data_IF_829326219088
#
_entry.id   IF_829326219088
#
_cell.length_a   1.000
_cell.length_b   1.000
_cell.length_c   1.000
_cell.angle_alpha   90.00
_cell.angle_beta   90.00
_cell.angle_gamma   90.00
#
_symmetry.space_group_name_H-M   'P 1'
#
loop_
_entity.id
_entity.type
_entity.pdbx_description
1 polymer ?
#
# COMPACT_ATOMS: atom_id res chain seq x y z
N UNK A 1 19.51 4.99 -5.85
CA UNK A 1 18.79 4.07 -4.56
C UNK A 1 18.36 4.64 -3.49
N UNK A 2 16.79 4.40 -3.61
CA UNK A 2 15.90 5.24 -2.63
C UNK A 2 16.79 5.29 -0.97
N UNK A 3 17.47 6.08 -0.87
CA UNK A 3 17.69 6.60 0.68
C UNK A 3 16.60 7.18 1.68
N UNK A 4 16.11 5.88 1.67
CA UNK A 4 15.05 6.43 3.03
C UNK A 4 15.47 6.44 3.99
N UNK A 5 15.28 7.82 4.60
CA UNK A 5 15.80 8.63 5.32
C UNK A 5 14.50 8.35 6.45
N UNK A 6 14.64 7.11 6.91
CA UNK A 6 13.26 6.50 7.69
C UNK A 6 13.58 7.14 9.30
N UNK A 7 13.09 8.08 9.92
CA UNK A 7 13.01 8.60 10.83
C UNK A 7 13.13 6.91 11.89
N UNK A 8 14.32 7.31 13.45
CA UNK A 8 14.18 6.63 14.02
C UNK A 8 12.53 6.08 14.76
N UNK A 9 12.27 7.33 15.03
CA UNK A 9 10.65 6.87 15.41
C UNK A 9 9.29 6.01 14.73
N UNK A 10 10.11 5.71 13.79
CA UNK A 10 9.13 4.72 12.49
C UNK A 10 9.78 3.67 12.42
N UNK A 11 10.90 3.13 12.96
CA UNK A 11 11.31 1.84 12.65
C UNK A 11 10.66 0.80 13.21
N UNK A 12 10.37 1.01 14.07
CA UNK A 12 9.38 -0.16 15.32
C UNK A 12 7.67 -0.51 14.23
N UNK A 13 7.75 0.66 14.01
CA UNK A 13 6.33 0.73 12.69
C UNK A 13 6.70 0.14 11.23
N UNK A 14 7.77 0.17 10.84
CA UNK A 14 8.16 -0.07 9.56
C UNK A 14 8.56 -2.01 9.60
N UNK A 15 9.05 -2.15 10.55
CA UNK A 15 9.21 -3.53 10.86
C UNK A 15 8.25 -4.30 11.29
N UNK A 16 7.49 -3.56 12.07
CA UNK A 16 5.46 -4.19 12.09
C UNK A 16 4.83 -4.98 10.69
N UNK A 17 5.73 -3.85 9.93
CA UNK A 17 4.75 -3.68 8.62
C UNK A 17 5.29 -4.64 7.87
N UNK A 18 6.27 -5.08 7.69
CA UNK A 18 7.68 -6.15 7.01
C UNK A 18 6.99 -7.47 7.76
N UNK A 19 6.63 -7.85 8.59
CA UNK A 19 6.52 -8.62 9.57
C UNK A 19 5.06 -9.67 9.73
N UNK A 20 4.07 -8.23 9.50
CA UNK A 20 2.68 -8.50 9.30
C UNK A 20 2.76 -9.02 7.86
N UNK A 21 3.03 -8.56 6.43
CA UNK A 21 3.19 -8.84 5.44
C UNK A 21 3.69 -10.67 5.25
N UNK A 22 5.02 -10.38 6.01
CA UNK A 22 5.43 -12.01 5.58
C UNK A 22 4.39 -13.21 6.43
N UNK A 23 4.32 -12.72 7.63
CA UNK A 23 2.71 -13.61 8.55
C UNK A 23 2.05 -14.00 7.17
N UNK A 24 1.63 -12.40 6.80
CA UNK A 24 0.23 -12.94 5.57
C UNK A 24 0.51 -13.80 4.61
N UNK A 25 1.49 -13.69 3.78
CA UNK A 25 2.03 -14.25 2.92
C UNK A 25 2.01 -15.75 3.23
N UNK A 26 2.67 -16.37 4.44
CA UNK A 26 2.85 -17.71 5.14
C UNK A 26 1.29 -18.32 5.51
N UNK A 27 0.44 -17.43 5.56
CA UNK A 27 -1.47 -17.99 6.29
C UNK A 27 -1.55 -18.10 4.31
N UNK A 28 -1.43 -17.75 3.89
CA UNK A 28 -1.92 -17.38 2.51
C UNK A 28 -1.83 -19.00 1.72
N UNK A 29 -0.35 -18.76 1.88
CA UNK A 29 0.19 -20.69 1.31
C UNK A 29 -0.22 -21.50 1.99
N UNK A 30 -0.14 -21.12 3.12
CA UNK A 30 -0.79 -22.50 4.33
C UNK A 30 -2.16 -22.56 3.76
N UNK A 31 -3.15 -21.65 4.03
CA UNK A 31 -4.74 -22.17 2.94
C UNK A 31 -4.64 -22.51 1.55
N UNK A 32 -3.35 -22.77 1.16
CA UNK A 32 -3.87 -23.26 -0.19
C UNK A 32 -3.22 -22.44 -1.18
N UNK A 33 -2.91 -21.27 -1.01
CA UNK A 33 -2.50 -20.59 -2.19
C UNK A 33 -1.08 -21.40 -2.87
N UNK A 34 -0.82 -20.84 -4.33
CA UNK A 34 0.57 -21.06 -4.29
C UNK A 34 1.31 -19.78 -4.39
N UNK A 35 3.05 -19.87 -4.24
CA UNK A 35 3.97 -18.58 -4.40
C UNK A 35 3.46 -18.15 -5.35
N UNK A 36 3.09 -18.24 -6.31
CA UNK A 36 2.96 -17.24 -7.43
C UNK A 36 1.71 -16.40 -7.09
N UNK A 37 0.84 -17.08 -6.25
CA UNK A 37 -0.74 -16.23 -6.38
C UNK A 37 -0.64 -15.37 -4.56
N UNK A 38 -0.35 -16.13 -4.11
CA UNK A 38 0.21 -15.54 -2.82
C UNK A 38 -0.30 -14.01 -2.36
N UNK A 39 1.13 -13.40 -3.27
CA UNK A 39 1.05 -12.25 -3.41
C UNK A 39 -0.27 -11.58 -4.12
N UNK A 40 -0.78 -11.77 -4.73
CA UNK A 40 -2.40 -11.21 -5.53
C UNK A 40 -3.31 -11.26 -4.21
N UNK A 41 -3.70 -12.60 -3.53
CA UNK A 41 -4.10 -12.94 -2.18
C UNK A 41 -4.01 -11.79 -1.24
N UNK A 42 -3.09 -11.78 -0.93
CA UNK A 42 -2.89 -10.81 0.32
C UNK A 42 -3.07 -9.06 0.16
N UNK A 43 -2.72 -8.54 -1.71
CA UNK A 43 -3.00 -7.48 -2.04
C UNK A 43 -4.33 -7.17 -1.93
N UNK A 44 -5.31 -8.23 -1.94
CA UNK A 44 -7.17 -8.20 -2.10
C UNK A 44 -7.38 -8.54 -0.45
N UNK A 45 -6.80 -8.74 0.30
CA UNK A 45 -7.47 -9.25 1.47
C UNK A 45 -7.27 -7.58 2.18
N UNK A 46 -5.22 -6.79 1.97
CA UNK A 46 -5.38 -5.61 2.39
C UNK A 46 -6.07 -4.40 1.80
N UNK A 47 -6.26 -4.77 0.55
CA UNK A 47 -7.58 -3.96 0.21
C UNK A 47 -8.58 -3.45 0.25
N UNK A 48 -9.05 -5.16 0.65
CA UNK A 48 -10.63 -5.72 1.51
C UNK A 48 -10.79 -5.10 2.60
N UNK A 49 -9.65 -5.16 3.60
CA UNK A 49 -9.60 -4.95 4.68
C UNK A 49 -9.34 -3.27 5.00
N UNK A 50 -8.90 -1.98 3.92
CA UNK A 50 -8.74 -1.02 3.96
C UNK A 50 -10.20 -0.34 3.67
N UNK A 51 -10.76 -1.08 2.81
CA UNK A 51 -12.21 -0.36 2.31
C UNK A 51 -13.21 -0.27 3.90
N UNK A 52 -13.26 -1.66 4.49
CA UNK A 52 -14.03 -2.21 5.41
C UNK A 52 -13.62 -1.30 6.93
N UNK A 53 -12.67 -0.26 6.73
CA UNK A 53 -11.95 0.63 7.75
C UNK A 53 -12.13 1.87 7.24
N UNK A 54 -12.82 2.11 6.05
CA UNK A 54 -12.93 3.76 5.66
C UNK A 54 -11.82 4.08 5.75
N UNK A 55 -10.37 3.85 5.08
CA UNK A 55 -9.33 4.31 5.05
C UNK A 55 -8.96 5.74 4.11
N UNK A 56 -8.82 6.89 5.05
CA UNK A 56 -8.21 8.14 3.91
C UNK A 56 -7.20 8.50 4.01
N UNK A 57 -7.09 9.53 3.12
CA UNK A 57 -5.42 10.20 3.05
C UNK A 57 -5.86 11.20 2.98
N UNK A 58 -4.54 12.28 3.50
CA UNK A 58 -4.94 13.62 3.53
C UNK A 58 -4.30 13.40 1.87
N UNK A 59 -5.63 14.85 1.19
CA UNK A 59 -5.36 15.58 0.14
C UNK A 59 -3.27 15.86 -0.30
N UNK A 60 -3.02 16.65 0.53
CA UNK A 60 -1.35 16.35 0.03
C UNK A 60 -0.93 15.74 -0.37
N UNK A 61 -1.12 14.37 -0.32
CA UNK A 61 -0.37 13.07 -0.35
C UNK A 61 -1.00 12.56 -2.47
N UNK A 62 -2.54 13.16 -2.17
CA UNK A 62 -2.85 12.70 -3.22
C UNK A 62 -4.46 12.11 -2.51
N UNK A 63 -5.20 11.38 -3.95
CA UNK A 63 -6.42 11.04 -3.80
C UNK A 63 -6.33 9.22 -3.62
N UNK A 64 -6.93 8.90 -2.21
CA UNK A 64 -6.86 7.62 -1.88
C UNK A 64 -7.93 6.88 -3.41
N UNK A 65 -7.71 5.59 -3.48
CA UNK A 65 -8.14 4.76 -4.62
C UNK A 65 -8.81 3.49 -3.88
N UNK A 66 -9.56 3.42 -3.37
CA UNK A 66 -10.37 2.40 -2.41
C UNK A 66 -10.44 0.91 -3.32
N UNK A 67 -10.40 0.86 -4.43
CA UNK A 67 -10.36 -0.19 -5.68
C UNK A 67 -9.35 -0.97 -5.39
N UNK A 68 -8.25 -0.30 -5.38
CA UNK A 68 -6.73 -0.60 -5.74
C UNK A 68 -5.86 -0.89 -4.36
N UNK A 69 -6.09 0.09 -3.01
CA UNK A 69 -5.69 0.85 -2.09
C UNK A 69 -4.43 1.04 -2.30
N UNK A 70 -4.43 1.87 -3.51
CA UNK A 70 -3.30 3.45 -4.18
C UNK A 70 -3.28 4.35 -3.39
N UNK A 71 -2.79 5.48 -3.60
CA UNK A 71 -2.89 6.92 -3.71
C UNK A 71 -2.53 7.33 -5.36
N UNK A 72 -3.45 7.70 -6.02
CA UNK A 72 -3.72 8.34 -7.18
C UNK A 72 -2.65 9.53 -6.61
N UNK A 73 -2.04 9.89 -8.07
CA UNK A 73 -1.55 11.27 -8.10
C UNK A 73 -2.64 12.54 -8.00
N UNK A 74 -2.76 13.21 -7.04
CA UNK A 74 -3.45 14.62 -7.11
C UNK A 74 -2.75 15.53 -7.77
N UNK A 75 -3.54 15.94 -8.99
CA UNK A 75 -3.18 17.02 -10.05
C UNK A 75 -2.85 18.38 -9.07
N UNK A 76 -1.26 18.36 -8.11
CA UNK A 76 -1.28 19.79 -7.61
C UNK A 76 -1.03 21.05 -8.13
N UNK A 77 -0.88 21.21 -9.41
CA UNK A 77 -0.55 22.01 -10.18
C UNK A 77 -1.84 22.71 -11.10
N UNK A 78 -3.00 22.31 -11.07
CA UNK A 78 -4.35 22.45 -11.55
C UNK A 78 -4.31 22.51 -13.20
N UNK A 79 -3.64 21.86 -13.37
CA UNK A 79 -3.41 21.66 -15.28
C UNK A 79 -2.27 22.73 -15.83
N UNK A 80 -1.32 23.23 -14.84
CA UNK A 80 -0.06 23.75 -15.35
C UNK A 80 1.02 23.19 -15.48
N UNK A 81 1.00 21.76 -15.54
CA UNK A 81 2.03 21.34 -16.22
C UNK A 81 1.27 20.24 -17.32
N UNK A 82 1.09 20.01 -18.60
CA UNK A 82 0.87 18.64 -18.79
C UNK A 82 2.38 17.63 -19.09
N UNK A 83 1.19 16.60 -18.57
CA UNK A 83 1.89 15.02 -18.78
C UNK A 83 3.10 15.25 -19.86
N UNK A 84 4.33 14.61 -20.32
CA UNK A 84 5.10 14.54 -21.19
C UNK A 84 4.71 13.19 -21.80
N UNK A 85 4.30 13.11 -23.27
CA UNK A 85 3.90 11.79 -23.78
C UNK A 85 5.05 10.49 -23.81
#
# INVERSE_FOLDING_TARGET
MVSASLAPSNLDKYLKIILISEKLNEVVVSEGATAETAGDVVTKLVTDTAKKLGVTVNSRYGKWNESTATIEEADNTSGAVTPVP
#
